data_IF_709410864953
#
_entry.id   IF_709410864953
#
_cell.length_a   1.000
_cell.length_b   1.000
_cell.length_c   1.000
_cell.angle_alpha   90.00
_cell.angle_beta   90.00
_cell.angle_gamma   90.00
#
_symmetry.space_group_name_H-M   'P 1'
#
loop_
_entity.id
_entity.type
_entity.pdbx_description
1 polymer ?
#
# COMPACT_ATOMS: atom_id res chain seq x y z
N UNK A 1 58.27 -19.15 8.06
CA UNK A 1 57.55 -20.06 9.10
C UNK A 1 56.71 -21.29 8.42
N UNK A 2 57.62 -22.57 8.47
CA UNK A 2 56.89 -23.83 7.53
C UNK A 2 56.10 -24.24 8.27
N UNK A 3 54.60 -23.84 8.44
CA UNK A 3 53.77 -25.20 9.15
C UNK A 3 53.55 -26.50 8.42
N UNK A 4 54.43 -27.25 9.21
CA UNK A 4 54.96 -28.85 9.36
C UNK A 4 53.57 -29.37 8.94
N UNK A 5 52.90 -29.75 7.21
CA UNK A 5 51.73 -31.00 7.04
C UNK A 5 51.19 -31.10 8.28
N UNK A 6 51.79 -32.20 9.72
CA UNK A 6 51.92 -32.35 10.43
C UNK A 6 51.17 -31.86 11.35
N UNK A 7 51.28 -30.66 11.67
CA UNK A 7 50.42 -29.68 12.42
C UNK A 7 48.82 -29.34 12.19
N UNK A 8 48.55 -29.48 10.49
CA UNK A 8 47.42 -29.82 10.48
C UNK A 8 46.17 -30.53 10.30
N UNK A 9 46.86 -31.78 10.41
CA UNK A 9 46.82 -33.06 11.08
C UNK A 9 45.92 -33.25 12.03
N UNK A 10 46.89 -32.77 13.68
CA UNK A 10 47.06 -32.75 14.54
C UNK A 10 45.65 -31.27 14.87
N UNK A 11 45.69 -30.39 14.39
CA UNK A 11 44.88 -29.46 14.44
C UNK A 11 43.22 -29.73 14.28
N UNK A 12 43.24 -30.31 12.81
CA UNK A 12 41.85 -30.81 12.36
C UNK A 12 41.00 -31.77 13.16
N UNK A 13 42.38 -33.10 13.47
CA UNK A 13 41.75 -33.89 14.72
C UNK A 13 41.06 -33.21 15.61
N UNK A 14 42.12 -32.35 16.70
CA UNK A 14 41.37 -31.61 17.89
C UNK A 14 40.24 -30.97 17.51
N UNK A 15 39.97 -30.43 16.38
CA UNK A 15 38.65 -29.39 16.23
C UNK A 15 37.66 -30.82 16.29
N UNK A 16 38.22 -31.55 15.19
CA UNK A 16 36.36 -32.67 15.04
C UNK A 16 36.55 -33.29 16.49
N UNK A 17 37.60 -33.70 17.41
CA UNK A 17 37.56 -33.83 18.61
C UNK A 17 36.81 -33.40 19.24
N UNK A 18 36.89 -31.73 19.47
CA UNK A 18 35.92 -31.04 20.73
C UNK A 18 34.63 -31.08 19.89
N UNK A 19 34.44 -31.08 18.33
CA UNK A 19 33.06 -31.20 17.73
C UNK A 19 32.24 -32.22 18.34
N UNK A 20 32.94 -33.05 18.45
CA UNK A 20 32.53 -34.71 18.11
C UNK A 20 31.80 -34.82 19.88
N UNK A 21 32.96 -34.36 21.16
CA UNK A 21 32.49 -34.44 22.17
C UNK A 21 31.35 -33.41 22.77
N UNK A 22 31.32 -32.26 22.02
CA UNK A 22 30.46 -30.82 21.79
C UNK A 22 28.60 -31.55 21.55
N UNK A 23 28.83 -32.51 20.24
CA UNK A 23 27.66 -32.92 20.26
C UNK A 23 27.45 -34.48 20.83
N UNK A 24 28.25 -35.18 21.11
CA UNK A 24 28.20 -36.33 22.33
C UNK A 24 28.05 -36.08 23.40
N UNK A 25 28.16 -35.00 24.00
CA UNK A 25 27.60 -34.39 25.51
C UNK A 25 26.13 -33.69 25.40
N UNK A 26 25.65 -33.47 24.05
CA UNK A 26 24.32 -33.28 24.29
C UNK A 26 23.05 -34.49 24.05
N UNK A 27 23.89 -35.62 23.59
CA UNK A 27 23.44 -37.30 23.33
C UNK A 27 23.50 -38.04 24.50
N UNK A 28 24.46 -37.56 25.26
CA UNK A 28 25.12 -39.29 26.18
C UNK A 28 24.53 -39.07 27.67
N UNK A 29 23.57 -37.98 27.77
CA UNK A 29 22.72 -37.71 29.07
C UNK A 29 21.13 -38.06 28.65
N UNK A 30 20.61 -38.77 27.65
CA UNK A 30 19.31 -38.72 27.23
C UNK A 30 19.29 -40.00 26.63
N UNK A 31 19.97 -41.33 26.45
CA UNK A 31 19.64 -42.45 25.47
C UNK A 31 18.71 -43.38 26.61
N UNK A 32 18.65 -43.22 27.51
CA UNK A 32 17.59 -44.18 28.33
C UNK A 32 16.27 -42.95 28.43
N UNK A 33 16.14 -41.99 27.82
CA UNK A 33 14.85 -40.85 27.77
C UNK A 33 13.98 -41.22 26.63
N UNK A 34 14.78 -41.39 25.55
CA UNK A 34 14.31 -40.52 24.11
C UNK A 34 13.61 -41.87 23.39
N UNK A 35 12.98 -42.66 23.77
CA UNK A 35 12.22 -43.36 23.40
C UNK A 35 10.42 -43.29 23.29
N UNK A 36 10.30 -42.88 24.53
CA UNK A 36 9.04 -41.91 25.17
C UNK A 36 8.62 -40.70 24.36
N UNK A 37 9.83 -39.84 24.54
CA UNK A 37 10.81 -38.66 23.71
C UNK A 37 9.87 -38.47 22.42
N UNK A 38 10.05 -39.51 21.95
CA UNK A 38 10.09 -39.38 20.22
C UNK A 38 8.51 -39.57 19.77
N UNK A 39 8.02 -40.76 20.76
CA UNK A 39 6.42 -41.13 20.50
C UNK A 39 5.82 -39.78 21.04
N UNK A 40 5.73 -38.69 22.01
CA UNK A 40 5.45 -37.57 22.42
C UNK A 40 6.28 -36.59 21.76
N UNK A 41 6.92 -36.26 20.81
CA UNK A 41 7.21 -35.40 19.81
C UNK A 41 6.48 -35.78 18.63
N UNK A 42 5.87 -36.99 18.13
CA UNK A 42 5.11 -37.38 17.28
C UNK A 42 3.57 -36.82 17.57
N UNK A 43 2.80 -37.30 18.79
CA UNK A 43 1.66 -36.90 19.09
C UNK A 43 1.37 -35.44 19.64
N UNK A 44 2.85 -34.44 19.76
CA UNK A 44 2.77 -32.99 19.58
C UNK A 44 2.46 -32.91 17.94
N UNK A 45 3.10 -33.07 17.60
CA UNK A 45 3.34 -33.43 16.05
C UNK A 45 1.60 -33.19 15.78
N UNK A 46 1.16 -34.47 15.75
CA UNK A 46 -0.09 -34.42 15.47
C UNK A 46 -0.95 -33.97 16.00
N UNK A 47 -1.28 -33.19 16.77
CA UNK A 47 -2.13 -32.59 17.76
C UNK A 47 -2.02 -30.82 17.16
N UNK A 48 -0.89 -30.30 16.07
CA UNK A 48 -0.51 -29.69 16.07
C UNK A 48 -0.44 -29.56 14.79
N UNK A 49 -0.70 -30.62 13.78
CA UNK A 49 -1.16 -31.06 12.59
C UNK A 49 -2.81 -30.86 12.33
N UNK A 50 -3.53 -31.88 13.26
CA UNK A 50 -5.35 -31.37 14.01
C UNK A 50 -5.73 -30.19 13.77
N UNK A 51 -4.80 -28.87 14.40
CA UNK A 51 -4.93 -27.40 14.81
C UNK A 51 -4.49 -26.77 13.41
N UNK A 52 -3.44 -26.94 12.95
CA UNK A 52 -3.45 -26.52 11.35
C UNK A 52 -5.05 -26.63 10.70
N UNK A 53 -5.07 -28.30 10.53
CA UNK A 53 -6.09 -28.58 9.71
C UNK A 53 -7.27 -27.86 9.58
N UNK A 54 -7.84 -27.71 11.35
CA UNK A 54 -9.00 -26.74 11.82
C UNK A 54 -8.69 -25.29 11.18
N UNK A 55 -7.87 -24.72 11.72
CA UNK A 55 -7.55 -23.28 10.52
C UNK A 55 -7.61 -23.19 9.70
N UNK A 56 -7.12 -23.92 9.08
CA UNK A 56 -7.08 -24.16 7.68
C UNK A 56 -8.65 -24.40 6.93
N UNK A 57 -9.15 -25.39 7.75
CA UNK A 57 -10.89 -25.03 7.31
C UNK A 57 -10.93 -23.72 7.32
N UNK A 58 -11.14 -23.08 8.62
CA UNK A 58 -11.51 -21.98 8.89
C UNK A 58 -10.93 -21.14 8.45
N UNK A 59 -9.70 -20.67 7.71
CA UNK A 59 -9.10 -19.85 6.33
C UNK A 59 -9.84 -19.97 5.25
N UNK A 60 -10.43 -20.99 4.88
CA UNK A 60 -10.41 -21.34 3.59
C UNK A 60 -12.04 -21.32 3.20
N UNK A 61 -13.18 -21.24 4.72
CA UNK A 61 -14.34 -20.49 4.50
C UNK A 61 -14.55 -19.36 4.52
N UNK A 62 -13.33 -18.61 5.62
CA UNK A 62 -13.68 -17.14 5.90
C UNK A 62 -13.38 -16.43 4.30
N UNK A 63 -12.21 -17.07 3.15
CA UNK A 63 -11.76 -16.88 2.44
C UNK A 63 -12.95 -16.68 1.29
N UNK A 64 -13.37 -17.84 1.14
CA UNK A 64 -14.22 -18.23 -0.05
C UNK A 64 -15.81 -16.99 0.74
N UNK A 65 -16.03 -16.86 1.92
CA UNK A 65 -16.98 -15.88 2.36
C UNK A 65 -16.82 -14.45 1.70
N UNK A 66 -15.19 -14.35 1.90
CA UNK A 66 -14.88 -12.75 1.63
C UNK A 66 -14.92 -12.36 -0.14
N UNK A 67 -14.62 -13.38 -0.55
CA UNK A 67 -14.68 -13.31 -2.18
C UNK A 67 -16.41 -13.21 -2.83
N UNK A 68 -16.78 -14.21 -1.69
CA UNK A 68 -18.45 -13.51 -2.49
C UNK A 68 -19.19 -12.58 -1.89
N UNK A 69 -18.84 -11.61 -0.60
CA UNK A 69 -19.19 -10.70 -0.34
C UNK A 69 -18.66 -9.37 -1.24
N UNK A 70 -17.25 -9.81 -1.22
CA UNK A 70 -16.84 -8.92 -2.18
C UNK A 70 -16.76 -8.29 -3.65
N UNK A 71 -17.95 -9.89 -4.93
CA UNK A 71 -17.87 -9.98 -5.46
C UNK A 71 -19.39 -8.96 -5.72
N UNK A 72 -20.67 -9.59 -5.14
CA UNK A 72 -21.74 -8.96 -4.34
C UNK A 72 -21.54 -7.37 -4.52
N UNK A 73 -20.89 -6.60 -3.18
CA UNK A 73 -19.89 -5.36 -3.28
C UNK A 73 -20.22 -4.76 -4.78
N UNK A 74 -18.99 -5.67 -5.00
CA UNK A 74 -18.37 -4.86 -6.82
C UNK A 74 -19.73 -4.61 -7.92
N UNK A 75 -20.99 -6.05 -7.50
CA UNK A 75 -22.11 -5.99 -8.38
C UNK A 75 -22.83 -4.84 -8.24
N UNK A 76 -22.77 -4.47 -7.09
CA UNK A 76 -23.79 -3.29 -6.05
C UNK A 76 -23.39 -2.18 -6.57
N UNK A 77 -21.90 -1.68 -6.95
CA UNK A 77 -21.02 -0.37 -7.24
C UNK A 77 -21.69 -0.26 -8.47
N UNK A 78 -21.44 -1.26 -9.42
CA UNK A 78 -21.26 -1.71 -11.32
C UNK A 78 -22.69 -1.43 -11.18
N UNK A 79 -23.72 -1.69 -10.72
CA UNK A 79 -25.64 -1.80 -10.73
C UNK A 79 -25.56 0.28 -10.78
N UNK A 80 -24.69 0.43 -9.25
CA UNK A 80 -25.41 2.16 -8.70
C UNK A 80 -24.62 2.98 -9.88
N UNK A 81 -23.40 2.43 -10.69
CA UNK A 81 -22.50 3.63 -11.39
C UNK A 81 -23.39 3.30 -12.78
N UNK A 82 -24.23 2.01 -12.86
CA UNK A 82 -24.94 1.95 -14.00
C UNK A 82 -26.27 3.07 -14.09
N UNK A 83 -26.72 2.70 -12.85
CA UNK A 83 -27.99 4.02 -12.84
C UNK A 83 -28.07 5.64 -12.72
N UNK A 84 -26.55 5.68 -12.02
CA UNK A 84 -26.08 7.30 -12.58
C UNK A 84 -25.60 7.41 -13.77
N UNK A 85 -25.05 6.76 -14.85
CA UNK A 85 -24.74 6.62 -16.10
C UNK A 85 -26.04 6.80 -16.76
N UNK A 86 -27.39 5.83 -16.79
CA UNK A 86 -28.46 6.33 -17.01
C UNK A 86 -28.97 7.57 -16.93
N UNK A 87 -28.95 8.00 -15.97
CA UNK A 87 -29.78 9.18 -15.04
C UNK A 87 -28.87 10.63 -16.31
N UNK A 88 -27.75 10.42 -16.02
CA UNK A 88 -26.40 11.42 -16.76
C UNK A 88 -26.97 11.27 -18.54
N UNK A 89 -27.26 10.29 -18.64
CA UNK A 89 -27.67 9.66 -20.49
C UNK A 89 -29.01 10.79 -20.52
N UNK A 90 -29.98 10.34 -19.33
CA UNK A 90 -31.22 11.16 -20.10
C UNK A 90 -31.71 12.65 -20.00
N UNK A 91 -30.32 13.40 -19.12
CA UNK A 91 -30.16 14.44 -18.72
C UNK A 91 -29.65 15.22 -20.12
N UNK A 92 -28.60 14.60 -20.51
CA UNK A 92 -27.86 14.49 -21.72
C UNK A 92 -28.87 14.48 -23.06
N UNK A 93 -29.62 13.20 -22.98
CA UNK A 93 -30.85 13.95 -23.91
C UNK A 93 -32.05 14.67 -24.47
N UNK A 94 -32.45 15.18 -22.83
CA UNK A 94 -33.05 16.34 -22.21
C UNK A 94 -32.61 17.86 -22.67
N UNK A 95 -31.18 17.40 -22.89
CA UNK A 95 -31.07 19.45 -22.84
C UNK A 95 -30.67 19.11 -24.19
N UNK A 96 -30.33 18.65 -24.82
CA UNK A 96 -30.20 18.07 -26.55
C UNK A 96 -31.30 18.64 -27.19
N UNK A 97 -32.46 17.76 -26.65
CA UNK A 97 -33.73 18.12 -26.89
C UNK A 97 -34.22 20.09 -26.73
N UNK A 98 -33.57 20.27 -25.82
CA UNK A 98 -34.00 21.59 -25.48
C UNK A 98 -33.18 22.54 -26.44
N UNK A 99 -32.00 22.06 -26.54
CA UNK A 99 -31.10 23.03 -27.37
C UNK A 99 -31.68 23.00 -29.03
N UNK A 100 -32.01 21.86 -29.29
CA UNK A 100 -32.52 21.79 -30.79
C UNK A 100 -33.81 22.28 -30.99
N UNK A 101 -34.62 22.29 -30.00
CA UNK A 101 -35.90 23.27 -29.90
C UNK A 101 -35.88 24.65 -29.66
N UNK A 102 -34.87 25.08 -29.24
CA UNK A 102 -34.15 26.24 -29.25
C UNK A 102 -33.71 27.07 -30.81
N UNK A 103 -32.81 26.05 -31.05
CA UNK A 103 -31.97 26.17 -32.48
C UNK A 103 -33.12 26.43 -33.67
N UNK A 104 -34.26 25.25 -33.76
CA UNK A 104 -35.03 25.33 -34.47
C UNK A 104 -36.19 26.49 -34.33
N UNK A 105 -36.53 27.41 -33.43
CA UNK A 105 -37.28 28.47 -32.74
C UNK A 105 -36.20 29.66 -33.31
N UNK A 106 -35.18 29.94 -33.59
CA UNK A 106 -34.30 30.75 -34.00
C UNK A 106 -34.19 30.74 -35.26
N UNK A 107 -33.99 29.64 -36.13
CA UNK A 107 -34.25 29.38 -37.22
C UNK A 107 -35.92 29.58 -38.34
N UNK A 108 -36.57 29.44 -37.33
CA UNK A 108 -38.33 29.67 -37.69
C UNK A 108 -38.56 31.14 -37.75
N UNK A 109 -37.33 31.90 -36.45
CA UNK A 109 -37.59 33.65 -36.36
C UNK A 109 -37.02 34.06 -37.03
N UNK A 110 -35.62 33.69 -37.63
CA UNK A 110 -34.92 34.51 -38.57
C UNK A 110 -34.90 33.79 -39.96
N UNK A 111 -36.39 32.89 -40.56
CA UNK A 111 -36.48 32.78 -41.70
C UNK A 111 -37.86 33.86 -41.56
N UNK A 112 -38.94 33.61 -40.69
CA UNK A 112 -39.79 34.95 -40.56
C UNK A 112 -39.37 36.38 -40.35
N UNK A 113 -37.99 36.42 -39.75
CA UNK A 113 -37.80 37.76 -39.93
C UNK A 113 -36.39 38.05 -41.43
N UNK A 114 -36.78 37.05 -42.16
CA UNK A 114 -35.93 38.09 -43.20
C UNK A 114 -36.10 39.12 -44.23
N UNK A 115 -36.21 39.83 -43.59
CA UNK A 115 -35.87 41.52 -44.42
C UNK A 115 -35.67 42.47 -43.59
N UNK A 116 -34.89 42.01 -42.85
CA UNK A 116 -34.62 43.76 -41.71
C UNK A 116 -32.79 43.56 -41.26
N UNK A 117 -31.64 44.18 -41.60
CA UNK A 117 -30.43 44.52 -41.01
C UNK A 117 -29.36 43.58 -41.04
N UNK A 118 -29.25 43.04 -42.05
CA UNK A 118 -27.76 42.45 -41.79
C UNK A 118 -26.69 44.61 -42.31
N UNK A 119 -26.44 44.57 -41.06
CA UNK A 119 -25.58 45.66 -40.64
C UNK A 119 -24.10 45.13 -40.37
N UNK A 120 -23.29 45.20 -41.54
CA UNK A 120 -21.90 44.45 -41.13
C UNK A 120 -21.07 45.79 -39.93
N UNK A 121 -21.16 45.17 -39.04
CA UNK A 121 -19.80 45.79 -37.81
C UNK A 121 -19.17 45.43 -37.87
N UNK A 122 -18.12 46.30 -38.62
CA UNK A 122 -16.72 46.12 -38.33
C UNK A 122 -15.25 46.26 -36.98
N UNK A 123 -14.54 45.62 -37.10
CA UNK A 123 -13.72 45.44 -35.96
C UNK A 123 -13.32 47.11 -34.99
N UNK A 124 -13.80 47.34 -34.42
CA UNK A 124 -13.43 48.34 -32.95
C UNK A 124 -12.20 47.40 -32.29
N UNK A 125 -10.65 47.38 -32.67
CA UNK A 125 -9.86 47.49 -32.08
C UNK A 125 -9.64 47.90 -30.62
N UNK A 126 -9.23 47.26 -29.31
CA UNK A 126 -8.90 48.14 -28.63
C UNK A 126 -9.38 49.19 -27.51
N UNK A 127 -9.79 48.81 -26.33
CA UNK A 127 -9.79 49.67 -25.46
C UNK A 127 -9.91 49.06 -24.01
N UNK A 128 -8.84 48.93 -23.77
CA UNK A 128 -7.78 48.40 -22.53
C UNK A 128 -8.34 49.17 -21.30
N UNK A 129 -8.96 49.05 -20.44
CA UNK A 129 -9.14 50.30 -19.53
C UNK A 129 -9.14 48.91 -18.10
N UNK A 130 -8.37 48.82 -17.11
CA UNK A 130 -7.85 48.02 -15.77
C UNK A 130 -9.18 48.07 -14.50
N UNK A 131 -10.17 47.35 -14.71
CA UNK A 131 -10.25 46.81 -13.13
C UNK A 131 -9.90 46.29 -12.18
N UNK A 132 -9.16 47.11 -11.23
CA UNK A 132 -8.50 46.91 -9.90
C UNK A 132 -8.95 45.97 -9.38
N UNK A 133 -8.37 44.39 -9.08
CA UNK A 133 -8.32 43.54 -7.87
C UNK A 133 -7.92 44.18 -6.55
N UNK A 134 -7.79 43.78 -5.47
CA UNK A 134 -7.33 44.21 -4.04
C UNK A 134 -6.10 43.35 -4.30
N UNK A 135 -4.68 44.25 -4.58
CA UNK A 135 -3.40 43.87 -4.08
C UNK A 135 -2.72 43.10 -2.96
N UNK A 136 -2.41 42.63 -2.07
CA UNK A 136 -1.99 41.78 -0.81
C UNK A 136 -0.55 41.14 -1.72
N UNK A 137 0.40 42.04 -2.21
CA UNK A 137 1.25 41.22 -2.89
C UNK A 137 2.34 42.70 -2.74
N UNK A 138 2.87 42.66 -1.66
CA UNK A 138 4.14 43.15 -1.59
C UNK A 138 5.27 42.07 -1.45
N UNK A 139 6.25 42.06 -3.11
CA UNK A 139 7.30 41.49 -3.23
C UNK A 139 8.69 42.73 -2.49
N UNK A 140 9.22 42.19 -1.56
CA UNK A 140 10.74 42.35 -1.67
C UNK A 140 11.46 41.21 -0.86
N UNK A 141 12.48 41.08 -1.90
CA UNK A 141 13.88 40.63 -0.84
C UNK A 141 13.71 39.00 -1.11
N UNK A 142 14.92 38.37 -1.91
CA UNK A 142 16.46 37.50 -1.71
C UNK A 142 16.26 36.30 -1.22
N UNK A 143 16.56 35.67 -1.88
CA UNK A 143 17.85 34.87 -1.11
C UNK A 143 17.67 33.77 -0.52
N UNK A 144 17.21 32.84 -0.56
CA UNK A 144 17.82 31.92 0.20
C UNK A 144 17.33 29.89 -0.95
N UNK A 145 18.08 29.73 -1.47
CA UNK A 145 18.19 28.21 -1.92
C UNK A 145 18.08 27.46 -0.69
N UNK A 146 16.74 27.42 -0.48
CA UNK A 146 16.52 26.47 0.31
C UNK A 146 16.59 24.78 -0.15
N UNK A 147 17.26 24.25 0.20
CA UNK A 147 17.24 22.59 -0.17
C UNK A 147 16.16 21.85 0.10
N UNK A 148 15.59 20.51 -0.67
CA UNK A 148 14.55 20.16 -0.52
C UNK A 148 14.29 20.05 1.27
N UNK A 149 12.98 20.32 1.72
CA UNK A 149 12.92 19.75 3.33
C UNK A 149 12.83 18.62 3.35
N UNK A 150 13.58 17.81 3.70
CA UNK A 150 13.56 16.78 3.52
C UNK A 150 12.27 15.81 4.50
N UNK A 151 11.08 14.92 4.07
CA UNK A 151 10.35 14.38 4.48
C UNK A 151 11.02 13.77 5.39
N UNK A 152 9.40 14.06 6.82
CA UNK A 152 10.22 13.08 7.44
C UNK A 152 9.90 11.40 7.25
N UNK A 153 11.36 10.82 7.77
CA UNK A 153 11.54 9.48 7.07
C UNK A 153 10.61 8.36 8.10
N UNK A 154 10.84 7.41 7.25
CA UNK A 154 9.44 6.28 6.95
C UNK A 154 9.66 5.86 8.25
N UNK A 155 10.45 5.45 9.65
CA UNK A 155 10.75 5.56 11.07
C UNK A 155 10.16 6.59 11.79
N UNK A 156 10.15 7.72 11.45
CA UNK A 156 9.51 8.82 12.11
C UNK A 156 8.42 9.53 11.99
N UNK A 157 7.22 8.88 10.82
CA UNK A 157 5.93 8.80 10.53
C UNK A 157 5.32 7.46 11.27
N UNK A 158 5.82 6.64 11.65
CA UNK A 158 5.03 5.19 12.05
C UNK A 158 6.64 4.89 13.39
N UNK A 159 6.43 5.64 13.94
CA UNK A 159 7.13 5.57 15.36
C UNK A 159 6.53 4.67 16.21
N UNK A 160 5.24 4.86 16.67
CA UNK A 160 4.23 3.83 17.03
C UNK A 160 4.16 2.57 16.86
N UNK A 161 4.80 2.16 15.73
CA UNK A 161 4.73 0.75 14.98
C UNK A 161 5.74 0.38 15.48
N UNK A 162 7.27 1.08 15.26
CA UNK A 162 8.52 0.86 16.21
C UNK A 162 8.19 0.65 17.35
N UNK A 163 8.14 1.33 18.41
CA UNK A 163 7.61 1.07 19.43
C UNK A 163 6.47 0.07 19.99
N UNK A 164 5.98 -0.29 18.96
CA UNK A 164 5.01 -1.71 19.91
C UNK A 164 6.16 -2.78 19.16
N UNK A 165 6.47 -3.15 18.41
CA UNK A 165 7.79 -3.49 17.84
C UNK A 165 8.59 -4.22 18.87
N UNK A 166 9.54 -3.18 19.32
CA UNK A 166 10.36 -3.12 20.74
C UNK A 166 9.63 -4.05 21.85
N UNK A 167 8.53 -3.28 21.86
CA UNK A 167 8.10 -3.62 23.15
C UNK A 167 7.59 -5.71 22.67
N UNK A 168 8.03 -6.32 21.55
CA UNK A 168 7.88 -7.91 21.52
C UNK A 168 6.50 -8.33 20.68
N UNK A 169 5.70 -7.25 20.59
CA UNK A 169 4.30 -7.32 20.16
C UNK A 169 4.74 -7.90 18.97
N UNK A 170 3.68 -9.12 18.22
CA UNK A 170 3.77 -9.64 16.78
C UNK A 170 3.32 -8.94 16.06
N UNK A 171 3.71 -8.90 14.79
CA UNK A 171 3.26 -8.20 13.77
C UNK A 171 1.51 -8.22 13.40
N UNK A 172 0.99 -9.45 13.66
CA UNK A 172 -0.51 -9.03 14.06
C UNK A 172 -1.30 -8.59 15.24
N UNK A 173 -0.54 -8.40 16.26
CA UNK A 173 -0.72 -7.59 17.17
C UNK A 173 -0.90 -6.08 17.04
N UNK A 174 0.56 -5.56 16.38
CA UNK A 174 0.27 -4.19 15.74
C UNK A 174 -0.50 -3.83 14.95
N UNK A 175 -0.58 -5.25 14.01
CA UNK A 175 -1.27 -4.49 12.95
C UNK A 175 -3.35 -4.22 13.63
N UNK A 176 -3.60 -5.45 14.45
CA UNK A 176 -4.78 -5.34 15.09
C UNK A 176 -4.86 -3.81 16.28
N UNK A 177 -3.76 -3.28 16.99
CA UNK A 177 -3.36 -2.11 17.92
C UNK A 177 -3.69 -1.05 16.51
N UNK A 178 -2.71 -0.69 15.86
CA UNK A 178 -2.94 0.34 15.10
C UNK A 178 -3.92 0.25 13.89
N UNK A 179 -4.67 -0.85 13.77
CA UNK A 179 -5.88 -0.43 12.53
C UNK A 179 -5.00 -0.77 11.26
N UNK A 180 -4.35 -1.59 10.83
CA UNK A 180 -3.54 -1.69 9.58
C UNK A 180 -3.65 -3.10 9.32
N UNK A 181 -3.39 -3.29 7.99
CA UNK A 181 -3.34 -4.68 7.63
C UNK A 181 -1.94 -5.11 7.69
N UNK A 182 -1.70 -6.71 8.01
CA UNK A 182 -0.61 -7.24 8.49
C UNK A 182 0.02 -6.80 7.35
N UNK A 183 0.49 -6.85 6.20
CA UNK A 183 0.96 -6.21 4.42
C UNK A 183 1.60 -5.47 4.79
N UNK A 184 0.30 -4.39 5.33
CA UNK A 184 1.31 -3.25 5.55
C UNK A 184 2.28 -2.31 6.72
N UNK A 185 2.21 -3.53 7.83
CA UNK A 185 2.89 -3.29 8.52
C UNK A 185 4.15 -4.14 8.70
N UNK A 186 4.68 -5.03 7.63
CA UNK A 186 5.66 -5.84 6.59
C UNK A 186 6.32 -4.62 6.03
N UNK A 187 5.32 -4.39 4.69
CA UNK A 187 6.26 -3.30 4.22
C UNK A 187 6.66 -1.73 4.61
N UNK A 188 5.89 -1.75 5.86
CA UNK A 188 6.74 -0.18 6.36
C UNK A 188 7.57 -1.05 6.98
N UNK A 189 7.76 -1.88 7.58
CA UNK A 189 9.37 -2.46 8.17
C UNK A 189 10.35 -2.67 7.58
N UNK A 190 9.89 -3.27 6.08
CA UNK A 190 10.88 -3.19 5.40
C UNK A 190 11.36 -1.79 4.45
N UNK A 191 10.24 -0.91 4.64
CA UNK A 191 10.66 0.73 3.75
C UNK A 191 12.28 0.76 4.58
N UNK A 192 11.36 0.66 6.01
CA UNK A 192 12.78 1.85 6.97
C UNK A 192 13.80 0.66 7.18
N UNK A 193 13.65 -0.03 6.74
CA UNK A 193 15.35 -0.79 6.60
C UNK A 193 15.77 -0.30 5.23
N UNK A 194 15.57 -0.32 4.02
CA UNK A 194 15.48 0.22 2.88
C UNK A 194 16.28 1.34 2.92
N UNK A 195 15.23 2.82 3.99
CA UNK A 195 15.88 3.78 4.18
C UNK A 195 17.27 4.03 5.17
N UNK A 196 17.24 3.33 6.07
CA UNK A 196 18.23 2.88 7.20
C UNK A 196 19.47 2.83 5.96
N UNK A 197 19.43 1.48 5.41
CA UNK A 197 20.68 1.47 4.55
C UNK A 197 20.80 2.36 3.56
N UNK A 198 19.96 3.06 2.66
CA UNK A 198 20.35 4.08 1.67
C UNK A 198 20.78 5.81 2.81
N UNK A 199 20.42 5.75 4.16
CA UNK A 199 20.88 6.74 4.61
C UNK A 199 22.85 6.04 5.27
N UNK A 200 22.76 4.97 5.58
CA UNK A 200 24.31 4.57 5.82
C UNK A 200 25.23 4.55 4.60
N UNK A 201 24.53 4.64 3.37
CA UNK A 201 25.33 4.73 2.15
C UNK A 201 25.88 6.03 1.53
N UNK A 202 25.21 6.77 2.10
CA UNK A 202 25.73 8.30 1.63
C UNK A 202 26.75 9.11 2.67
#
# INVERSE_FOLDING_TARGET
>A
MNMQPWHYIVLVGAVVLVWSNLLARGRGANKTKSQDSSDAGLQQMELALEQFMENMEQSQRDLTGLVLSSKEQEKEEARRREERIAELEERCTRLQREMELQAASVAAAAAAGGSAGQRPVAPAAAASQPVEAPQEGLAESAAAAQAPASKPGIRQRFTMLFDLHEQGLSVEQIAKRLGMNKGEVLLIQQLAKQEGARHEAS
#
